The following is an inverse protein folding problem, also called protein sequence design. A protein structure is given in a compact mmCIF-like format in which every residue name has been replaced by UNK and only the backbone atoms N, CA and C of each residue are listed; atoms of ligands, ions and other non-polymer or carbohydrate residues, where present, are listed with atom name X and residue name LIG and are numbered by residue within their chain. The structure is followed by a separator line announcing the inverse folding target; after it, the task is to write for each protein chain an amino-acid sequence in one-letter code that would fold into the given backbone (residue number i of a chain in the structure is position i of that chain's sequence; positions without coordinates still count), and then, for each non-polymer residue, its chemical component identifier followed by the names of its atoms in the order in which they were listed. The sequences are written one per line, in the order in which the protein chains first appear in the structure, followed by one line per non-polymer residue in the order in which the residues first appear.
data_IF_723909828644
#
_entry.id   IF_723909828644
#
_cell.length_a   1.000
_cell.length_b   1.000
_cell.length_c   1.000
_cell.angle_alpha   90.00
_cell.angle_beta   90.00
_cell.angle_gamma   90.00
#
_symmetry.space_group_name_H-M   'P 1'
#
loop_
_entity.id
_entity.type
_entity.pdbx_description
1 polymer ?
#
# COMPACT_ATOMS: atom_id res chain seq x y z
N UNK A 1 19.81 7.82 4.72
CA UNK A 1 19.25 7.50 4.10
C UNK A 1 19.49 7.05 2.57
N UNK A 2 18.65 6.26 2.12
CA UNK A 2 19.05 5.48 0.59
C UNK A 2 17.73 5.30 -0.64
N UNK A 3 17.73 5.32 -1.52
CA UNK A 3 16.98 5.21 -2.19
C UNK A 3 16.90 3.73 -2.73
N UNK A 4 16.10 2.63 -2.36
CA UNK A 4 16.22 1.47 -2.54
C UNK A 4 15.81 1.05 -3.91
N UNK A 5 15.85 -0.02 -4.69
CA UNK A 5 15.77 -0.57 -5.86
C UNK A 5 14.20 -1.12 -5.44
N UNK A 6 13.71 -1.21 -6.56
CA UNK A 6 11.82 -1.40 -6.37
C UNK A 6 12.04 -2.52 -7.13
N UNK A 7 11.80 -3.87 -6.14
CA UNK A 7 11.77 -5.16 -6.90
C UNK A 7 10.14 -4.76 -8.17
N UNK A 8 10.44 -5.30 -9.16
CA UNK A 8 9.36 -5.61 -9.97
C UNK A 8 8.40 -6.73 -10.15
N UNK A 9 7.27 -7.07 -10.85
CA UNK A 9 6.64 -8.34 -11.12
C UNK A 9 7.81 -8.76 -11.51
N UNK A 10 7.29 -10.84 -11.39
CA UNK A 10 8.34 -11.67 -11.53
C UNK A 10 9.60 -11.98 -10.44
N UNK A 11 9.30 -11.15 -9.85
CA UNK A 11 10.74 -11.11 -8.83
C UNK A 11 9.80 -12.21 -7.51
N UNK A 12 10.60 -13.40 -7.28
CA UNK A 12 9.85 -14.51 -6.65
C UNK A 12 9.48 -13.35 -5.12
N UNK A 13 9.72 -12.23 -4.59
CA UNK A 13 9.57 -11.86 -3.18
C UNK A 13 8.27 -11.41 -2.89
N UNK A 14 7.72 -10.75 -4.20
CA UNK A 14 6.56 -10.38 -4.28
C UNK A 14 5.57 -11.32 -4.30
N UNK A 15 5.60 -12.24 -4.32
CA UNK A 15 4.98 -13.65 -3.60
C UNK A 15 4.68 -14.37 -2.89
N UNK A 16 6.11 -14.11 -1.88
CA UNK A 16 5.53 -14.74 -1.04
C UNK A 16 5.50 -14.07 0.37
N UNK A 17 4.30 -14.82 1.27
CA UNK A 17 4.00 -13.66 2.69
C UNK A 17 5.50 -13.23 3.38
N UNK A 18 5.39 -11.74 3.81
CA UNK A 18 6.42 -11.38 4.56
C UNK A 18 5.98 -12.33 6.06
N UNK A 19 7.65 -12.31 6.16
CA UNK A 19 7.65 -12.26 8.15
C UNK A 19 7.38 -11.21 8.94
N UNK A 20 6.82 -11.57 10.12
CA UNK A 20 6.28 -10.59 11.14
C UNK A 20 8.05 -9.91 11.66
N UNK A 21 7.87 -8.45 12.02
CA UNK A 21 9.06 -7.75 12.46
C UNK A 21 9.32 -8.18 14.14
N UNK A 22 9.93 -9.29 14.76
CA UNK A 22 9.98 -9.46 16.12
C UNK A 22 10.59 -8.20 16.64
N UNK A 23 11.58 -7.28 16.38
CA UNK A 23 12.25 -6.20 17.59
C UNK A 23 12.29 -4.71 16.52
N UNK A 24 10.52 -4.41 16.81
CA UNK A 24 10.49 -2.99 16.13
C UNK A 24 12.09 -2.23 16.57
N UNK A 25 12.05 -1.65 17.32
CA UNK A 25 13.19 -1.02 17.59
C UNK A 25 14.93 -1.34 17.21
N UNK A 26 15.18 -2.30 16.44
CA UNK A 26 16.57 -2.65 16.29
C UNK A 26 16.62 -1.16 15.04
N UNK A 27 18.21 -1.27 15.04
CA UNK A 27 18.45 0.02 13.94
C UNK A 27 18.45 -0.18 12.93
N UNK A 28 18.83 -1.50 12.32
CA UNK A 28 18.51 -2.02 11.10
C UNK A 28 17.07 -1.37 10.52
N UNK A 29 15.98 -1.86 11.34
CA UNK A 29 14.22 -1.86 10.91
C UNK A 29 14.13 -0.49 11.18
N UNK A 30 14.53 0.46 11.71
CA UNK A 30 14.53 1.72 12.14
C UNK A 30 15.12 2.40 10.57
N UNK A 31 16.47 1.89 10.19
CA UNK A 31 17.18 2.73 9.26
C UNK A 31 16.34 2.45 7.58
N UNK A 32 15.80 0.80 7.54
CA UNK A 32 14.68 0.74 6.83
C UNK A 32 13.31 1.22 6.58
N UNK A 33 12.63 1.47 7.42
CA UNK A 33 12.02 2.69 7.76
C UNK A 33 11.95 4.05 6.88
N UNK A 34 12.89 4.62 7.26
CA UNK A 34 13.50 5.38 6.83
C UNK A 34 14.12 5.37 5.31
N UNK A 35 14.87 4.63 4.66
CA UNK A 35 14.75 4.33 3.38
C UNK A 35 13.68 4.13 2.74
N UNK A 36 12.90 3.41 3.00
CA UNK A 36 11.48 3.09 2.55
C UNK A 36 10.47 4.39 2.05
N UNK A 37 10.75 5.28 3.49
CA UNK A 37 9.90 6.69 3.17
C UNK A 37 10.53 7.65 2.22
N UNK A 38 11.73 7.64 2.18
CA UNK A 38 12.72 8.33 1.28
C UNK A 38 12.42 7.57 -0.04
N UNK A 39 12.50 6.32 -0.42
CA UNK A 39 12.33 5.51 -1.58
C UNK A 39 10.59 5.84 -2.06
N UNK A 40 9.76 5.82 -1.46
CA UNK A 40 8.64 6.04 -1.41
C UNK A 40 7.89 7.47 -1.86
N UNK A 41 8.71 8.63 -1.57
CA UNK A 41 8.55 9.78 -2.27
C UNK A 41 9.13 10.34 -3.54
N UNK A 42 10.38 9.88 -3.17
CA UNK A 42 11.19 9.50 -4.76
C UNK A 42 10.31 9.12 -5.87
N UNK A 43 9.70 7.67 -5.61
CA UNK A 43 8.94 7.41 -6.45
C UNK A 43 7.68 8.03 -6.57
N UNK A 44 7.36 9.05 -5.89
CA UNK A 44 5.63 9.70 -6.27
C UNK A 44 4.50 8.67 -6.00
N UNK A 45 4.94 7.67 -5.09
CA UNK A 45 3.99 6.76 -4.74
C UNK A 45 3.66 6.81 -3.82
N UNK A 46 1.77 7.00 -3.12
CA UNK A 46 1.16 6.93 -1.92
C UNK A 46 1.11 5.83 -0.65
N UNK A 47 1.86 5.01 -1.34
CA UNK A 47 2.37 3.59 -0.31
C UNK A 47 3.46 2.40 -0.93
N UNK A 48 4.07 1.89 0.35
CA UNK A 48 5.16 1.51 0.14
C UNK A 48 5.66 -0.02 0.89
N UNK A 49 5.25 -1.11 0.29
CA UNK A 49 5.47 -2.35 1.30
C UNK A 49 7.49 -2.89 1.47
N UNK A 50 7.96 -3.66 2.56
CA UNK A 50 8.98 -4.05 2.42
C UNK A 50 9.49 -4.85 1.44
N UNK A 51 8.47 -5.63 1.20
CA UNK A 51 9.02 -6.82 0.15
C UNK A 51 8.76 -6.36 -1.30
N UNK A 52 8.73 -4.77 -1.86
CA UNK A 52 8.70 -4.06 -2.74
C UNK A 52 10.40 -3.18 -3.17
N UNK A 53 10.99 -3.33 -1.92
CA UNK A 53 12.29 -3.19 -1.45
C UNK A 53 13.34 -4.17 -1.00
N UNK A 54 12.95 -5.31 -1.77
CA UNK A 54 13.71 -6.49 -1.34
C UNK A 54 13.70 -6.64 0.17
N UNK A 55 12.82 -6.72 1.05
CA UNK A 55 12.99 -7.08 2.53
C UNK A 55 11.57 -7.96 2.81
N UNK A 56 11.70 -9.04 2.84
CA UNK A 56 10.39 -9.32 3.11
C UNK A 56 10.37 -9.69 4.74
N UNK A 57 9.60 -8.25 5.38
CA UNK A 57 8.83 -8.17 6.43
C UNK A 57 8.15 -7.55 6.14
N UNK A 58 7.21 -7.15 7.68
CA UNK A 58 5.68 -7.17 7.67
C UNK A 58 5.61 -5.28 7.91
N UNK A 59 5.74 -5.05 7.05
CA UNK A 59 5.92 -3.05 6.97
C UNK A 59 5.65 -2.79 5.88
N UNK A 60 4.69 -1.52 6.61
CA UNK A 60 3.82 -0.76 4.82
C UNK A 60 4.00 0.51 5.56
N UNK A 61 4.22 1.72 4.19
CA UNK A 61 4.13 2.89 5.18
C UNK A 61 3.49 3.52 3.47
N UNK A 62 2.28 4.60 4.24
CA UNK A 62 1.60 4.76 3.54
C UNK A 62 1.40 6.28 3.66
N UNK A 63 1.56 6.83 2.59
CA UNK A 63 0.94 8.83 2.55
C UNK A 63 -0.11 9.14 1.96
N UNK A 64 -1.41 9.50 3.09
CA UNK A 64 -2.20 9.98 2.43
C UNK A 64 -2.70 11.41 3.50
N UNK A 65 -3.31 11.98 2.21
CA UNK A 65 -3.50 13.42 2.41
C UNK A 65 -4.83 13.54 3.43
N UNK A 66 -4.67 14.70 4.52
CA UNK A 66 -5.57 14.83 5.87
C UNK A 66 -6.72 14.15 5.06
N UNK A 67 -7.76 15.29 4.21
CA UNK A 67 -8.95 14.73 3.62
C UNK A 67 -9.47 13.54 3.53
N UNK A 68 -8.15 12.80 2.98
CA UNK A 68 -8.46 10.92 2.58
C UNK A 68 -8.25 10.35 4.28
N UNK A 69 -8.38 11.05 5.14
CA UNK A 69 -8.22 10.39 6.69
C UNK A 69 -9.41 10.22 7.45
N UNK A 70 -10.15 9.23 7.79
CA UNK A 70 -10.71 8.97 9.00
C UNK A 70 -9.87 9.87 10.18
N UNK A 71 -11.18 11.08 10.59
CA UNK A 71 -10.73 11.20 12.22
C UNK A 71 -9.40 10.55 13.32
N UNK A 72 -9.92 9.35 12.94
CA UNK A 72 -9.15 8.30 14.28
C UNK A 72 -8.03 7.89 12.73
N UNK A 73 -7.53 8.39 12.25
CA UNK A 73 -6.26 7.99 11.29
C UNK A 73 -5.26 8.59 12.23
N UNK A 74 -3.96 8.25 12.54
CA UNK A 74 -2.64 8.45 13.17
C UNK A 74 -2.43 9.92 12.88
N UNK A 75 -2.08 10.82 13.23
CA UNK A 75 -1.63 11.99 12.55
C UNK A 75 -0.49 12.17 12.10
N UNK A 76 0.99 10.95 11.92
CA UNK A 76 1.88 10.94 11.41
C UNK A 76 1.66 11.17 9.80
N UNK A 77 2.24 11.42 8.79
CA UNK A 77 2.39 11.26 7.66
C UNK A 77 3.77 11.34 7.49
N UNK A 78 4.17 10.16 6.64
CA UNK A 78 3.72 9.15 6.44
C UNK A 78 2.84 8.19 7.58
N UNK A 79 2.26 7.05 7.28
CA UNK A 79 2.01 6.16 8.26
C UNK A 79 3.01 5.16 8.12
N UNK A 80 3.75 4.88 9.47
CA UNK A 80 4.17 3.62 8.91
C UNK A 80 3.27 2.39 10.22
N UNK A 81 3.16 1.25 9.15
CA UNK A 81 2.06 -0.04 9.87
C UNK A 81 3.36 -1.09 9.83
N UNK A 82 3.60 -1.81 10.88
CA UNK A 82 5.10 -2.40 11.65
C UNK A 82 3.63 -4.22 11.86
N UNK A 83 3.57 -4.99 11.10
CA UNK A 83 2.52 -6.15 11.42
C UNK A 83 1.20 -6.15 11.27
N UNK A 84 0.98 -5.42 10.34
CA UNK A 84 -0.79 -4.92 10.19
C UNK A 84 -1.53 -6.08 10.02
N UNK A 85 -2.52 -5.88 10.64
CA UNK A 85 -3.96 -7.17 10.49
C UNK A 85 -5.41 -6.05 10.11
N UNK A 86 -6.07 -6.71 8.72
CA UNK A 86 -7.03 -5.76 8.76
C UNK A 86 -7.90 -7.08 9.79
N UNK A 87 -8.42 -6.37 10.91
CA UNK A 87 -9.39 -7.24 11.74
C UNK A 87 -10.94 -6.64 11.49
N UNK A 88 -11.01 -5.74 10.68
CA UNK A 88 -12.88 -5.62 10.08
C UNK A 88 -12.93 -5.53 8.86
N UNK A 89 -13.75 -5.62 8.07
CA UNK A 89 -13.66 -5.22 6.68
C UNK A 89 -15.69 -4.67 6.73
N UNK A 90 -15.89 -3.61 6.12
CA UNK A 90 -17.51 -3.32 5.56
C UNK A 90 -17.69 -4.33 4.73
N UNK A 91 -19.14 -4.89 4.49
CA UNK A 91 -19.77 -5.37 3.39
C UNK A 91 -19.79 -4.77 1.92
N UNK A 92 -19.55 -3.38 2.11
CA UNK A 92 -19.15 -2.85 0.68
C UNK A 92 -18.11 -2.42 -0.11
N UNK A 93 -18.07 -2.92 -1.30
CA UNK A 93 -17.08 -2.92 -2.17
C UNK A 93 -16.89 -1.93 -2.93
N UNK A 94 -15.92 -0.91 -3.58
CA UNK A 94 -15.54 -0.13 -4.96
C UNK A 94 -14.60 -0.50 -5.21
N UNK A 95 -14.80 -0.18 -6.64
CA UNK A 95 -14.25 -0.59 -8.12
C UNK A 95 -13.26 0.39 -8.20
N UNK A 96 -11.60 0.98 -7.82
CA UNK A 96 -11.35 1.92 -8.04
C UNK A 96 -9.62 1.59 -9.08
N UNK A 97 -9.24 2.63 -9.88
CA UNK A 97 -8.00 2.59 -10.20
C UNK A 97 -6.80 2.04 -9.53
N UNK A 98 -6.16 1.42 -9.77
CA UNK A 98 -4.52 1.22 -8.96
C UNK A 98 -3.10 1.22 -9.78
N UNK A 99 -2.38 1.80 -8.93
CA UNK A 99 -1.22 1.28 -9.97
C UNK A 99 -0.16 1.03 -8.87
N UNK A 100 1.02 0.70 -8.92
CA UNK A 100 2.50 0.00 -8.38
C UNK A 100 3.27 -0.05 -9.02
N UNK A 101 4.11 0.62 -8.13
CA UNK A 101 5.63 0.70 -8.26
C UNK A 101 6.37 -0.86 -8.52
N UNK A 102 5.88 -1.64 -8.00
CA UNK A 102 6.77 -2.85 -8.90
C UNK A 102 5.80 -3.48 -10.43
N UNK A 103 4.75 -2.85 -10.69
CA UNK A 103 3.98 -3.25 -11.99
C UNK A 103 4.33 -1.71 -13.11
N UNK A 104 5.52 -1.07 -13.28
CA UNK A 104 5.24 0.53 -13.59
C UNK A 104 4.51 0.60 -15.10
N UNK A 105 3.91 1.70 -15.24
CA UNK A 105 3.48 1.71 -16.09
C UNK A 105 1.73 1.00 -16.76
N UNK A 106 0.95 0.09 -15.86
CA UNK A 106 0.19 0.04 -15.55
C UNK A 106 -1.13 0.65 -14.55
N UNK A 107 -1.97 0.03 -14.93
CA UNK A 107 -3.71 0.77 -13.96
C UNK A 107 -4.16 -0.28 -14.71
N UNK A 108 -5.18 -0.17 -13.41
CA UNK A 108 -5.88 -1.60 -13.57
C UNK A 108 -6.99 -1.42 -12.35
N UNK A 109 -8.71 -1.58 -12.54
CA UNK A 109 -9.48 -1.65 -11.51
C UNK A 109 -9.74 -2.71 -10.26
N UNK A 110 -9.67 -2.30 -9.77
CA UNK A 110 -9.80 -2.98 -8.25
C UNK A 110 -10.82 -3.06 -7.12
N UNK A 111 -11.68 -3.91 -6.86
CA UNK A 111 -12.65 -4.10 -5.68
C UNK A 111 -12.00 -4.06 -4.34
N UNK A 112 -11.78 -2.87 -3.65
CA UNK A 112 -12.07 -2.73 -2.24
C UNK A 112 -13.00 -2.58 -1.31
N UNK A 113 -12.97 -2.69 0.09
CA UNK A 113 -13.59 -2.43 1.27
C UNK A 113 -13.66 -1.43 0.95
N UNK A 114 -14.39 -0.27 1.23
CA UNK A 114 -14.21 1.20 1.42
C UNK A 114 -14.26 1.63 2.56
N UNK A 115 -14.40 0.81 3.80
CA UNK A 115 -14.00 0.94 5.06
C UNK A 115 -13.38 -0.37 5.85
N UNK A 116 -12.57 0.04 6.40
CA UNK A 116 -11.46 -1.14 7.44
C UNK A 116 -10.99 -0.56 8.86
N UNK A 117 -11.09 -1.63 9.39
CA UNK A 117 -10.20 -1.79 10.60
C UNK A 117 -8.68 -2.33 10.62
N UNK A 118 -8.13 -1.94 11.22
CA UNK A 118 -6.73 -2.12 10.88
C UNK A 118 -6.15 -2.16 12.41
N UNK A 119 -5.23 -3.25 13.26
CA UNK A 119 -4.21 -3.15 14.06
C UNK A 119 -3.00 -3.30 13.64
N UNK A 120 -2.09 -2.58 14.34
CA UNK A 120 -0.54 -2.47 13.37
C UNK A 120 0.09 -2.10 14.79
N UNK A 121 1.87 -2.23 14.77
CA UNK A 121 2.43 -1.46 15.54
C UNK A 121 3.09 -0.31 14.73
N UNK A 122 3.07 1.55 15.54
CA UNK A 122 3.92 2.24 14.56
C UNK A 122 5.58 1.96 14.99
N UNK A 123 6.27 3.00 14.53
CA UNK A 123 7.93 2.67 14.10
C UNK A 123 8.00 2.71 15.80
N UNK A 124 7.75 3.22 16.88
CA UNK A 124 8.04 2.99 18.32
C UNK A 124 7.83 2.12 18.63
N UNK A 125 7.07 1.16 18.10
CA UNK A 125 5.90 0.15 18.53
C UNK A 125 5.15 -0.02 19.68
N UNK A 126 4.74 0.93 19.64
CA UNK A 126 3.30 1.28 20.75
C UNK A 126 2.06 0.56 19.21
N UNK A 127 1.19 0.41 19.70
CA UNK A 127 -0.06 -0.86 19.08
C UNK A 127 -0.65 0.12 18.85
N UNK A 128 -0.98 0.48 17.65
CA UNK A 128 -2.62 1.01 17.52
C UNK A 128 -3.62 0.68 16.32
N UNK A 129 -4.40 0.92 16.53
CA UNK A 129 -5.64 0.79 15.76
C UNK A 129 -6.17 1.61 15.24
N UNK A 130 -6.25 1.87 13.74
CA UNK A 130 -6.92 2.90 12.39
C UNK A 130 -8.31 2.00 12.15
N UNK A 131 -9.13 2.85 11.92
CA UNK A 131 -10.16 3.05 10.91
C UNK A 131 -10.11 3.77 9.89
N UNK A 132 -10.08 3.40 8.46
CA UNK A 132 -9.62 4.35 7.32
C UNK A 132 -10.69 3.86 6.22
N UNK A 133 -11.04 5.08 5.33
CA UNK A 133 -12.61 5.03 4.76
C UNK A 133 -11.62 5.40 3.00
N UNK A 134 -12.52 4.79 2.24
CA UNK A 134 -12.13 5.03 0.76
C UNK A 134 -11.17 5.18 0.34
N UNK A 135 -10.57 6.22 -0.39
CA UNK A 135 -8.98 6.12 -0.73
C UNK A 135 -7.55 5.45 -0.10
N UNK A 136 -7.76 6.08 1.59
CA UNK A 136 -6.70 5.56 2.50
C UNK A 136 -6.72 3.91 3.00
N UNK A 137 -8.52 3.20 2.52
CA UNK A 137 -8.82 2.14 2.79
C UNK A 137 -8.13 1.19 1.76
N UNK A 138 -8.03 1.84 0.67
CA UNK A 138 -7.67 1.61 -0.46
C UNK A 138 -6.12 1.26 -0.40
N UNK A 139 -5.35 2.08 -0.19
CA UNK A 139 -4.16 2.70 0.00
C UNK A 139 -3.23 0.96 0.87
N UNK A 140 -4.06 1.43 2.09
CA UNK A 140 -3.58 0.51 3.37
C UNK A 140 -4.16 -1.19 2.89
N UNK A 141 -4.91 -1.43 1.93
CA UNK A 141 -5.67 -3.04 1.28
C UNK A 141 -4.08 -3.20 0.31
N UNK A 142 -3.90 -2.37 -0.28
CA UNK A 142 -2.65 -2.49 -1.31
C UNK A 142 -1.76 -2.88 -0.54
N UNK A 143 -1.08 -1.96 0.21
CA UNK A 143 0.28 -2.62 0.76
C UNK A 143 0.18 -3.75 1.64
N UNK A 144 -1.17 -3.82 2.08
CA UNK A 144 -1.19 -5.11 3.16
C UNK A 144 -1.26 -6.43 1.76
N UNK A 145 -1.73 -6.40 0.76
CA UNK A 145 -1.43 -7.25 -0.21
C UNK A 145 -0.24 -7.55 -0.97
N UNK A 146 0.89 -6.98 -0.73
CA UNK A 146 2.23 -7.19 -0.99
C UNK A 146 2.77 -7.68 0.37
N UNK A 147 2.10 -7.69 1.54
CA UNK A 147 2.50 -8.51 2.69
C UNK A 147 2.35 -9.93 3.05
N UNK A 148 1.22 -10.03 1.95
CA UNK A 148 0.66 -11.85 2.08
C UNK A 148 1.20 -12.49 1.01
N UNK A 149 2.24 -11.45 -0.56
CA UNK A 149 2.88 -12.14 -1.63
C UNK A 149 1.21 -12.11 -2.64
N UNK A 150 0.79 -10.83 -2.48
CA UNK A 150 -0.75 -10.68 -3.22
C UNK A 150 0.31 -9.36 -4.15
N UNK A 151 -0.53 -9.07 -5.37
CA UNK A 151 -0.80 -8.08 -6.44
C UNK A 151 -2.03 -7.89 -6.81
N UNK A 152 -1.94 -6.38 -6.70
CA UNK A 152 -3.36 -5.97 -7.30
C UNK A 152 -4.01 -6.56 -8.89
N UNK A 153 -3.29 -7.00 -9.84
CA UNK A 153 -3.77 -7.77 -10.49
C UNK A 153 -4.40 -8.72 -10.08
N UNK A 154 -3.94 -9.46 -8.92
CA UNK A 154 -5.11 -10.49 -8.54
C UNK A 154 -6.23 -10.41 -7.97
N UNK A 155 -6.14 -9.60 -7.65
CA UNK A 155 -7.61 -8.84 -6.93
C UNK A 155 -8.77 -8.35 -8.06
N UNK A 156 -8.07 -8.11 -9.90
CA UNK A 156 -9.21 -7.56 -10.49
C UNK A 156 -10.08 -8.79 -11.02
N UNK A 157 -11.23 -8.23 -10.96
CA UNK A 157 -12.05 -8.90 -11.59
C UNK A 157 -12.18 -10.03 -13.12
N UNK A 158 -11.96 -8.98 -13.66
CA UNK A 158 -11.36 -9.39 -15.15
C UNK A 158 -9.68 -8.57 -15.58
N UNK A 159 -9.25 -8.77 -16.52
CA UNK A 159 -8.12 -7.76 -17.30
C UNK A 159 -8.87 -6.58 -18.50
N UNK A 160 -10.16 -6.49 -18.64
CA UNK A 160 -10.78 -5.64 -19.50
C UNK A 160 -10.06 -4.21 -18.86
N UNK A 161 -10.15 -3.58 -17.86
CA UNK A 161 -9.42 -2.63 -17.23
C UNK A 161 -7.90 -2.42 -17.01
N UNK A 162 -7.33 -3.37 -17.38
CA UNK A 162 -5.49 -3.23 -17.75
C UNK A 162 -5.37 -2.38 -18.32
N UNK A 163 -4.47 -1.39 -18.31
CA UNK A 163 -4.47 -0.51 -19.44
C UNK A 163 -2.78 -0.16 -18.87
N UNK A 164 -2.44 0.27 -19.65
CA UNK A 164 -0.81 1.18 -19.89
C UNK A 164 -1.55 2.45 -19.56
N UNK A 165 -0.45 3.19 -18.39
CA UNK A 165 -0.84 4.66 -18.31
C UNK A 165 -0.60 5.39 -19.01
N UNK A 166 -0.20 5.63 -20.38
CA UNK A 166 -0.58 6.41 -21.43
C UNK A 166 -1.77 6.06 -22.09
N UNK A 167 -2.49 5.77 -21.99
CA UNK A 167 -3.55 5.02 -22.25
C UNK A 167 -4.46 4.91 -21.36
N UNK A 168 -4.21 5.10 -20.40
CA UNK A 168 -5.06 5.64 -19.01
C UNK A 168 -5.51 6.85 -18.90
N UNK A 169 -4.40 7.17 -19.42
CA UNK A 169 -4.62 8.78 -19.48
C UNK A 169 -4.94 9.86 -20.77
N UNK A 170 -5.28 9.03 -21.53
CA UNK A 170 -5.60 9.25 -22.94
C UNK A 170 -7.31 8.92 -22.58
N UNK A 171 -7.57 8.48 -21.92
CA UNK A 171 -9.43 7.57 -22.40
C UNK A 171 -10.15 7.12 -20.87
N UNK A 172 -9.38 7.39 -19.55
CA UNK A 172 -9.81 6.94 -18.64
C UNK A 172 -10.36 7.82 -17.11
N UNK A 173 -8.56 8.66 -17.28
CA UNK A 173 -8.52 9.89 -16.43
C UNK A 173 -9.93 10.95 -16.56
N UNK A 174 -10.00 11.14 -17.62
CA UNK A 174 -11.31 12.50 -17.34
C UNK A 174 -12.37 11.88 -16.84
N UNK A 175 -12.89 10.42 -16.77
CA UNK A 175 -14.27 9.65 -16.84
C UNK A 175 -14.56 9.98 -15.41
N UNK A 176 -13.06 9.68 -15.05
CA UNK A 176 -13.14 9.24 -13.10
C UNK A 176 -14.24 10.80 -12.35
N UNK A 177 -13.95 11.82 -12.82
CA UNK A 177 -14.59 13.14 -12.84
C UNK A 177 -16.18 13.24 -12.82
N UNK A 178 -16.85 12.38 -13.86
CA UNK A 178 -17.97 12.52 -14.26
C UNK A 178 -18.70 11.35 -14.01
N UNK A 179 -18.42 10.48 -12.74
CA UNK A 179 -19.11 9.51 -12.29
C UNK A 179 -19.17 9.93 -10.74
#
# INVERSE_FOLDING_TARGET
MAILKIAQMGNPILRIPAEPVKNIQALDIQRLIDDMIETMQEYRGVGLAAPQVHRSLQIAIIEADEDDRAESAPPASPSVLINPRIVLASDQMEEGWEGCLSLPNLRGKVPRYTDIEVRAHDRRGKTLTLKAVDFFARAIQHEYDHLIGTLFLDRMKSLETLTFLEEFGRYWADREDEE
#
